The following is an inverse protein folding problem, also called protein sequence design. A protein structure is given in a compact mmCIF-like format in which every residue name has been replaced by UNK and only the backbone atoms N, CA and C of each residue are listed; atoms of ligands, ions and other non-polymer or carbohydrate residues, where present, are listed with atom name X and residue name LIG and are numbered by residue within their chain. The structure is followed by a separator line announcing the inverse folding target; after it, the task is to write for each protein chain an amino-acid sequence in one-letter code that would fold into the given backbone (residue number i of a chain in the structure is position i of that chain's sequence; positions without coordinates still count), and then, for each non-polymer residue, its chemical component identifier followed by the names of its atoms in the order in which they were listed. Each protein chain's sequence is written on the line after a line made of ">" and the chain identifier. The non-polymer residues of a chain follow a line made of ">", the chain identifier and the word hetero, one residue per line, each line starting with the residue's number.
data_IF_809844817810
#
_entry.id   IF_809844817810
#
_cell.length_a   1.000
_cell.length_b   1.000
_cell.length_c   1.000
_cell.angle_alpha   90.00
_cell.angle_beta   90.00
_cell.angle_gamma   90.00
#
_symmetry.space_group_name_H-M   'P 1'
#
loop_
_entity.id
_entity.type
_entity.pdbx_description
1 polymer ?
#
# COMPACT_ATOMS: atom_id res chain seq x y z
N UNK A 1 9.32 -8.95 -10.69
CA UNK A 1 10.04 -10.08 -10.68
C UNK A 1 9.28 -11.17 -9.62
N UNK A 2 8.83 -12.27 -9.99
CA UNK A 2 7.74 -13.36 -9.37
C UNK A 2 8.48 -14.16 -8.29
N UNK A 3 8.41 -14.18 -7.11
CA UNK A 3 9.07 -14.87 -5.90
C UNK A 3 8.77 -16.40 -5.80
N UNK A 4 7.36 -16.89 -6.88
CA UNK A 4 7.11 -18.09 -6.80
C UNK A 4 7.86 -19.17 -7.50
N UNK A 5 7.93 -18.18 -9.24
CA UNK A 5 8.83 -18.80 -10.18
C UNK A 5 9.98 -18.31 -10.59
N UNK A 6 10.15 -17.09 -10.25
CA UNK A 6 11.98 -16.24 -10.84
C UNK A 6 11.41 -16.14 -11.74
N UNK A 7 10.57 -15.27 -12.15
CA UNK A 7 10.37 -15.11 -13.89
C UNK A 7 10.30 -13.41 -13.73
N UNK A 8 10.90 -12.93 -14.90
CA UNK A 8 10.77 -11.20 -14.83
C UNK A 8 9.67 -11.21 -15.38
N UNK A 9 8.01 -10.50 -14.60
CA UNK A 9 7.32 -10.13 -14.39
C UNK A 9 7.23 -8.20 -15.06
N UNK A 10 6.75 -8.31 -16.21
CA UNK A 10 5.98 -6.48 -16.00
C UNK A 10 5.44 -5.95 -15.44
N UNK A 11 5.90 -5.09 -14.86
CA UNK A 11 5.33 -4.24 -13.64
C UNK A 11 4.05 -3.93 -13.81
N UNK A 12 3.19 -3.79 -14.85
CA UNK A 12 2.08 -3.77 -15.12
C UNK A 12 0.88 -4.82 -15.02
N UNK A 13 1.38 -6.12 -14.74
CA UNK A 13 0.76 -7.37 -15.10
C UNK A 13 -0.03 -7.49 -13.56
N UNK A 14 -1.11 -7.48 -13.08
CA UNK A 14 -1.99 -7.88 -11.87
C UNK A 14 -1.70 -9.57 -11.55
N UNK A 15 -0.91 -10.17 -12.42
CA UNK A 15 -0.65 -11.63 -11.87
C UNK A 15 0.78 -12.13 -13.03
N UNK A 16 0.83 -13.17 -12.04
CA UNK A 16 2.37 -14.39 -13.09
C UNK A 16 1.55 -15.07 -14.22
N UNK A 17 2.44 -15.03 -15.22
CA UNK A 17 1.57 -15.66 -16.72
C UNK A 17 2.31 -16.97 -16.35
N UNK A 18 2.84 -17.54 -15.81
CA UNK A 18 3.52 -18.92 -15.57
C UNK A 18 2.94 -19.53 -14.65
N UNK A 19 2.85 -19.01 -13.24
CA UNK A 19 2.88 -19.38 -12.13
C UNK A 19 1.35 -19.16 -11.68
N UNK A 20 0.63 -18.16 -12.37
CA UNK A 20 -0.65 -18.02 -11.78
C UNK A 20 -0.81 -16.97 -10.80
N UNK A 21 -0.15 -17.16 -9.75
CA UNK A 21 0.24 -16.36 -8.78
C UNK A 21 -0.09 -14.58 -8.71
N UNK A 22 -1.23 -14.24 -7.77
CA UNK A 22 -1.75 -12.59 -8.15
C UNK A 22 -0.52 -11.89 -7.37
N UNK A 23 -0.49 -10.70 -8.15
CA UNK A 23 0.82 -9.83 -8.22
C UNK A 23 -0.23 -8.47 -7.68
N UNK A 24 -0.23 -8.09 -6.75
CA UNK A 24 -0.66 -7.00 -6.21
C UNK A 24 0.09 -5.78 -7.26
N UNK A 25 -0.59 -5.10 -8.36
CA UNK A 25 0.21 -3.69 -8.97
C UNK A 25 0.49 -3.01 -7.93
N UNK A 26 2.00 -2.26 -7.90
CA UNK A 26 2.42 -1.27 -7.11
C UNK A 26 1.89 -0.13 -7.18
N UNK A 27 0.59 -0.05 -6.36
CA UNK A 27 0.13 1.04 -6.80
C UNK A 27 1.36 2.17 -5.40
N UNK A 28 2.24 2.67 -6.05
CA UNK A 28 2.43 4.28 -4.84
C UNK A 28 1.13 4.75 -4.51
N UNK A 29 0.23 4.45 -3.74
CA UNK A 29 -0.47 5.45 -3.19
C UNK A 29 0.12 6.28 -2.47
N UNK A 30 0.88 7.43 -3.26
CA UNK A 30 1.24 8.76 -2.74
C UNK A 30 1.63 8.54 -1.21
N UNK A 31 2.63 8.29 -0.96
CA UNK A 31 3.76 8.47 0.12
C UNK A 31 4.01 10.04 0.48
N UNK A 32 2.92 10.94 0.69
CA UNK A 32 2.59 11.88 1.64
C UNK A 32 1.35 11.85 2.83
N UNK A 33 1.10 10.77 3.17
CA UNK A 33 -0.47 10.48 3.88
C UNK A 33 0.69 10.25 5.76
N UNK A 34 0.64 11.19 6.49
CA UNK A 34 0.66 10.94 7.64
C UNK A 34 0.15 9.72 8.31
N UNK A 35 1.05 9.10 9.07
CA UNK A 35 0.07 7.94 9.49
C UNK A 35 -0.02 8.00 10.79
N UNK A 36 -1.21 7.61 11.61
CA UNK A 36 -1.82 7.62 13.02
C UNK A 36 -0.87 7.43 14.04
N UNK A 37 -0.10 8.07 14.60
CA UNK A 37 0.51 6.76 15.73
C UNK A 37 0.34 6.12 16.69
N UNK A 38 -1.07 6.27 17.02
CA UNK A 38 -2.02 5.68 17.97
C UNK A 38 -2.53 4.09 17.50
N UNK A 39 -2.65 4.09 15.78
CA UNK A 39 -2.88 2.68 15.34
C UNK A 39 -2.39 2.50 14.03
N UNK A 40 -1.77 3.50 13.21
CA UNK A 40 -1.09 3.02 12.01
C UNK A 40 -2.28 3.42 10.84
N UNK A 41 -3.38 4.13 10.94
CA UNK A 41 -4.30 4.33 9.74
C UNK A 41 -3.38 5.18 8.40
N UNK A 42 -3.83 5.70 7.48
CA UNK A 42 -2.73 6.76 6.99
C UNK A 42 -4.12 7.81 6.93
N UNK A 43 -3.48 9.22 7.50
CA UNK A 43 -4.34 10.27 7.84
C UNK A 43 -3.81 11.41 6.40
N UNK A 44 -4.62 12.06 5.98
CA UNK A 44 -4.50 13.03 5.00
C UNK A 44 -3.65 14.32 5.76
N UNK A 45 -3.06 15.26 4.73
CA UNK A 45 -2.33 15.77 5.21
C UNK A 45 -3.29 17.42 5.66
N UNK A 46 -3.03 17.75 6.83
CA UNK A 46 -4.18 18.46 7.69
C UNK A 46 -5.15 18.02 8.70
N UNK A 47 -5.70 16.59 8.90
CA UNK A 47 -5.96 16.41 9.72
C UNK A 47 -5.29 15.97 10.73
N UNK A 48 -6.30 16.70 12.00
CA UNK A 48 -6.11 17.07 13.03
C UNK A 48 -6.31 15.75 14.03
N UNK A 49 -7.23 15.05 13.49
CA UNK A 49 -7.46 13.88 14.39
C UNK A 49 -7.86 12.82 13.43
N UNK A 50 -7.53 11.39 14.11
CA UNK A 50 -7.49 10.27 13.30
C UNK A 50 -9.26 10.31 13.20
N UNK A 51 -9.54 9.71 11.54
CA UNK A 51 -10.61 9.75 11.09
C UNK A 51 -11.23 8.30 11.55
N UNK A 52 -10.08 7.02 11.64
CA UNK A 52 -9.96 5.77 11.81
C UNK A 52 -10.26 5.36 13.54
N UNK A 53 -9.96 6.20 14.35
CA UNK A 53 -9.64 5.70 15.35
C UNK A 53 -10.26 6.70 16.10
N UNK A 54 -10.26 7.87 16.20
CA UNK A 54 -11.02 9.50 16.64
C UNK A 54 -9.53 10.11 17.75
N UNK A 55 -8.55 9.24 17.53
CA UNK A 55 -7.27 9.64 18.58
C UNK A 55 -6.75 10.86 17.49
N UNK A 56 -6.36 12.25 18.71
CA UNK A 56 -6.12 13.32 18.39
C UNK A 56 -4.56 13.31 17.74
N UNK A 57 -4.28 13.59 16.49
CA UNK A 57 -3.06 13.78 15.49
C UNK A 57 -2.52 14.90 15.74
N UNK A 58 -1.43 15.57 16.34
CA UNK A 58 -0.80 16.96 16.34
C UNK A 58 0.51 16.82 16.09
#
# INVERSE_FOLDING_TARGET
>A
MCEHCHQIITLDSAFCNKCGSKLDPIVVSSIDGKFCPSCGASLSEGDVFCTACGAKVN
#
